data_IF_451937780754
#
_entry.id   IF_451937780754
#
_cell.length_a   1.000
_cell.length_b   1.000
_cell.length_c   1.000
_cell.angle_alpha   90.00
_cell.angle_beta   90.00
_cell.angle_gamma   90.00
#
_symmetry.space_group_name_H-M   'P 1'
#
loop_
_entity.id
_entity.type
_entity.pdbx_description
1 polymer ?
#
# COMPACT_ATOMS: atom_id res chain seq x y z
N UNK A 1 -10.45 10.69 8.12
CA UNK A 1 -11.45 10.88 6.69
C UNK A 1 -11.99 10.43 6.09
N UNK A 2 -13.42 9.89 5.25
CA UNK A 2 -14.07 9.00 4.63
C UNK A 2 -13.42 9.12 3.17
N UNK A 3 -12.72 8.32 2.69
CA UNK A 3 -12.23 8.75 1.08
C UNK A 3 -13.38 7.97 0.54
N UNK A 4 -13.84 6.94 0.43
CA UNK A 4 -15.33 6.89 -0.28
C UNK A 4 -16.63 7.65 -0.36
N UNK A 5 -16.75 8.56 0.94
CA UNK A 5 -17.60 9.40 0.89
C UNK A 5 -17.20 10.79 0.55
N UNK A 6 -16.08 11.08 0.39
CA UNK A 6 -15.56 12.54 -0.13
C UNK A 6 -15.58 12.02 -2.02
N UNK A 7 -15.06 11.15 -2.56
CA UNK A 7 -15.73 10.55 -3.75
C UNK A 7 -16.44 10.48 -4.18
N UNK A 8 -17.59 10.04 -3.67
CA UNK A 8 -18.95 10.28 -4.10
C UNK A 8 -19.72 11.36 -4.11
N UNK A 9 -19.18 12.31 -3.06
CA UNK A 9 -19.31 13.73 -2.76
C UNK A 9 -18.38 14.51 -4.09
N UNK A 10 -18.15 14.17 -4.56
CA UNK A 10 -17.16 14.92 -5.35
C UNK A 10 -18.06 14.60 -7.20
N UNK A 11 -18.54 13.24 -7.29
CA UNK A 11 -18.99 12.89 -8.39
C UNK A 11 -20.55 13.61 -8.11
N UNK A 12 -21.30 14.15 -7.30
CA UNK A 12 -22.72 14.46 -6.82
C UNK A 12 -23.90 13.30 -6.65
N UNK A 13 -23.26 11.81 -6.23
CA UNK A 13 -23.63 11.22 -5.65
C UNK A 13 -24.50 10.24 -6.78
N UNK A 14 -24.15 10.70 -8.56
CA UNK A 14 -24.70 9.84 -9.30
C UNK A 14 -23.93 8.25 -9.61
N UNK A 15 -22.67 8.38 -8.73
CA UNK A 15 -21.89 7.32 -9.29
C UNK A 15 -22.01 6.45 -7.77
N UNK A 16 -21.38 4.83 -7.57
CA UNK A 16 -20.89 4.15 -6.73
C UNK A 16 -19.41 4.22 -6.80
N UNK A 17 -18.81 5.56 -6.35
CA UNK A 17 -17.46 5.60 -6.51
C UNK A 17 -16.31 4.47 -5.34
N UNK A 18 -15.73 3.79 -5.97
CA UNK A 18 -14.79 3.08 -5.30
C UNK A 18 -13.18 3.73 -5.33
N UNK A 19 -12.61 3.78 -4.50
CA UNK A 19 -11.04 4.07 -4.42
C UNK A 19 -10.05 3.48 -4.19
N UNK A 20 -8.97 3.80 -3.93
CA UNK A 20 -8.05 3.10 -3.49
C UNK A 20 -7.11 3.19 -2.02
N UNK A 21 -7.75 4.16 -1.31
CA UNK A 21 -7.90 4.19 0.38
C UNK A 21 -8.58 3.46 1.47
N UNK A 22 -8.28 2.98 2.16
CA UNK A 22 -9.39 1.84 3.01
C UNK A 22 -10.48 3.17 3.56
N UNK A 23 -11.75 2.97 3.48
CA UNK A 23 -12.46 3.57 4.05
C UNK A 23 -13.47 3.04 5.18
N UNK A 24 -14.50 3.51 6.38
CA UNK A 24 -15.05 3.28 7.34
C UNK A 24 -16.48 2.55 6.94
N UNK A 25 -17.35 2.03 7.27
CA UNK A 25 -16.89 1.42 8.68
C UNK A 25 -15.69 -0.02 8.31
N UNK A 26 -15.25 0.06 9.71
CA UNK A 26 -14.06 -1.62 9.74
C UNK A 26 -14.87 -2.70 9.39
N UNK A 27 -13.94 -3.46 8.13
CA UNK A 27 -14.74 -4.90 8.19
C UNK A 27 -14.19 -5.64 9.78
N UNK A 28 -15.38 -6.01 10.60
CA UNK A 28 -14.81 -7.06 11.19
C UNK A 28 -15.46 -8.92 11.60
N UNK A 29 -15.50 -8.95 9.81
CA UNK A 29 -15.47 -10.35 9.35
C UNK A 29 -14.44 -10.69 8.57
N UNK A 30 -14.13 -11.96 8.85
CA UNK A 30 -13.13 -12.49 8.34
C UNK A 30 -13.11 -12.98 6.84
N UNK A 31 -12.33 -13.66 6.01
CA UNK A 31 -10.78 -13.32 7.52
C UNK A 31 -9.74 -12.53 6.97
N UNK A 32 -10.07 -11.25 6.11
CA UNK A 32 -8.44 -10.13 5.87
C UNK A 32 -9.05 -9.53 6.80
N UNK A 33 -10.26 -9.13 7.59
CA UNK A 33 -10.36 -7.94 8.57
C UNK A 33 -10.04 -6.59 8.05
N UNK A 34 -10.32 -6.30 6.72
CA UNK A 34 -10.09 -5.31 6.17
C UNK A 34 -10.88 -4.77 5.00
N UNK A 35 -11.46 -3.37 4.51
CA UNK A 35 -12.07 -3.48 3.40
C UNK A 35 -11.28 -3.50 2.32
N UNK A 36 -11.94 -3.85 1.03
CA UNK A 36 -11.27 -3.75 -0.45
C UNK A 36 -11.69 -2.45 -1.12
N UNK A 37 -11.10 -1.21 -1.14
CA UNK A 37 -11.40 -0.67 -1.39
C UNK A 37 -12.21 -0.66 -3.28
N UNK A 38 -11.30 -1.51 -3.80
CA UNK A 38 -11.86 -0.96 -5.51
C UNK A 38 -12.72 -2.26 -6.13
N UNK A 39 -12.90 -3.32 -4.75
CA UNK A 39 -13.97 -4.51 -4.98
C UNK A 39 -15.06 -3.89 -5.50
N UNK A 40 -15.90 -4.55 -6.84
CA UNK A 40 -17.38 -4.50 -6.68
C UNK A 40 -18.31 -4.18 -5.28
N UNK A 41 -17.75 -5.31 -4.40
CA UNK A 41 -18.86 -5.52 -3.69
C UNK A 41 -20.37 -5.98 -3.64
N UNK A 42 -21.50 -5.82 -3.11
CA UNK A 42 -22.78 -5.47 -3.44
C UNK A 42 -22.90 -4.09 -4.48
N UNK A 43 -23.75 -4.58 -5.55
CA UNK A 43 -24.15 -3.42 -6.01
C UNK A 43 -25.10 -2.34 -5.17
N UNK A 44 -24.89 -1.35 -5.27
CA UNK A 44 -25.80 -0.14 -4.42
C UNK A 44 -27.25 -0.40 -4.71
N UNK A 45 -28.04 0.12 -3.58
CA UNK A 45 -29.24 -0.66 -3.81
C UNK A 45 -30.48 0.47 -4.79
N UNK A 46 -29.41 1.19 -5.06
CA UNK A 46 -29.99 2.44 -6.04
C UNK A 46 -29.54 1.84 -7.47
N UNK A 47 -29.07 1.57 -7.95
CA UNK A 47 -28.27 1.00 -9.45
C UNK A 47 -27.13 1.41 -9.59
N UNK A 48 -26.85 2.68 -9.25
CA UNK A 48 -25.81 3.44 -9.69
C UNK A 48 -24.68 3.29 -10.46
N UNK A 49 -24.22 3.61 -11.57
CA UNK A 49 -23.18 3.07 -12.46
C UNK A 49 -22.03 3.08 -11.47
N UNK A 50 -20.75 2.07 -11.40
CA UNK A 50 -19.68 1.96 -10.79
C UNK A 50 -18.51 2.90 -11.36
N UNK A 51 -17.96 3.70 -10.58
CA UNK A 51 -16.81 4.07 -11.27
C UNK A 51 -15.54 3.74 -10.32
N UNK A 52 -13.90 3.30 -10.50
CA UNK A 52 -13.07 2.43 -10.58
C UNK A 52 -11.69 3.26 -10.87
N UNK A 53 -10.74 3.18 -9.48
CA UNK A 53 -9.30 3.20 -10.35
C UNK A 53 -8.78 2.04 -11.27
N UNK A 54 -9.64 1.35 -11.57
CA UNK A 54 -9.23 -0.07 -12.53
C UNK A 54 -10.38 -0.61 -13.43
N UNK A 55 -9.64 -0.91 -14.35
CA UNK A 55 -10.68 -1.69 -15.04
C UNK A 55 -11.81 -2.56 -14.59
N UNK A 56 -12.78 -2.76 -15.51
CA UNK A 56 -13.54 -3.89 -14.70
C UNK A 56 -14.82 -3.29 -14.08
N UNK A 57 -15.23 -2.14 -14.28
CA UNK A 57 -16.52 -1.36 -13.88
C UNK A 57 -17.05 -0.48 -15.20
N UNK A 58 -18.11 0.06 -14.73
CA UNK A 58 -19.24 0.91 -15.97
C UNK A 58 -18.30 1.71 -16.62
N UNK A 59 -17.40 2.41 -15.55
CA UNK A 59 -16.36 3.77 -16.76
C UNK A 59 -15.28 3.53 -14.94
N UNK A 60 -14.09 4.28 -15.53
CA UNK A 60 -13.16 4.52 -14.76
C UNK A 60 -13.22 5.87 -14.40
N UNK A 61 -12.21 6.56 -13.50
CA UNK A 61 -11.92 7.65 -12.95
C UNK A 61 -11.38 8.41 -14.19
N UNK A 62 -10.42 7.67 -14.85
CA UNK A 62 -9.43 8.69 -16.04
C UNK A 62 -10.30 8.84 -17.64
N UNK A 63 -11.16 8.40 -17.29
CA UNK A 63 -12.72 8.15 -18.40
C UNK A 63 -13.09 9.15 -17.97
N UNK A 64 -13.92 9.40 -16.93
CA UNK A 64 -14.23 10.98 -16.55
C UNK A 64 -13.29 12.03 -16.52
N UNK A 65 -11.92 12.12 -16.15
CA UNK A 65 -11.25 13.03 -16.35
C UNK A 65 -11.01 13.56 -17.73
N UNK A 66 -11.74 13.09 -18.83
CA UNK A 66 -11.13 13.30 -19.82
C UNK A 66 -11.59 14.67 -20.48
N UNK A 67 -12.73 15.11 -20.16
CA UNK A 67 -13.24 16.60 -20.68
C UNK A 67 -13.21 17.38 -19.14
N UNK A 68 -12.90 16.78 -18.39
CA UNK A 68 -12.93 17.95 -17.08
C UNK A 68 -11.66 18.41 -16.16
N UNK A 69 -11.34 18.94 -16.37
CA UNK A 69 -9.50 19.51 -15.67
C UNK A 69 -10.08 19.74 -14.00
N UNK A 70 -10.92 20.04 -13.42
CA UNK A 70 -11.28 20.28 -12.37
C UNK A 70 -11.10 19.07 -11.25
N UNK A 71 -12.08 18.14 -11.91
CA UNK A 71 -11.79 16.67 -11.69
C UNK A 71 -10.37 15.61 -11.82
N UNK A 72 -9.48 16.16 -13.21
CA UNK A 72 -8.57 15.44 -13.54
C UNK A 72 -7.65 15.91 -12.73
N UNK A 73 -7.08 16.86 -11.88
CA UNK A 73 -6.71 17.93 -10.91
C UNK A 73 -6.73 17.13 -9.37
N UNK A 74 -8.26 16.70 -9.09
CA UNK A 74 -8.96 16.03 -7.95
C UNK A 74 -8.09 14.61 -7.86
N UNK A 75 -8.62 13.93 -9.08
CA UNK A 75 -8.01 11.89 -9.15
C UNK A 75 -6.74 12.25 -9.08
N UNK A 76 -5.83 12.95 -10.04
CA UNK A 76 -4.30 12.87 -10.25
C UNK A 76 -4.18 12.80 -8.60
N UNK A 77 -3.87 14.08 -7.77
CA UNK A 77 -3.96 13.90 -6.15
C UNK A 77 -4.18 13.13 -5.56
N UNK A 78 -4.80 11.88 -5.68
CA UNK A 78 -5.08 10.98 -5.15
C UNK A 78 -5.35 9.19 -6.06
N UNK A 79 -4.28 9.79 -6.65
CA UNK A 79 -4.10 8.49 -7.80
C UNK A 79 -5.09 7.26 -8.44
N UNK A 80 -6.62 8.52 -8.54
CA UNK A 80 -7.66 7.24 -9.16
C UNK A 80 -7.09 7.82 -10.35
N UNK A 81 -7.04 8.78 -11.24
CA UNK A 81 -7.01 8.73 -12.77
C UNK A 81 -5.97 9.96 -13.01
N UNK A 82 -5.77 10.56 -14.26
CA UNK A 82 -5.16 10.98 -14.68
C UNK A 82 -4.12 11.48 -14.11
N UNK A 83 -3.38 10.64 -14.19
CA UNK A 83 -2.06 9.71 -13.62
C UNK A 83 -0.97 10.81 -13.74
N UNK A 84 -0.51 11.45 -12.84
CA UNK A 84 1.03 12.30 -13.20
C UNK A 84 2.43 11.27 -13.01
N UNK A 85 3.05 12.06 -13.20
CA UNK A 85 4.60 11.33 -13.89
C UNK A 85 5.40 11.75 -12.10
N UNK A 86 5.37 10.53 -11.71
CA UNK A 86 7.10 10.57 -10.71
C UNK A 86 7.76 11.24 -11.29
N UNK A 87 8.27 12.07 -10.30
CA UNK A 87 9.76 12.86 -10.03
C UNK A 87 10.93 11.65 -10.02
N UNK A 88 12.04 11.75 -10.15
CA UNK A 88 13.21 11.71 -9.73
C UNK A 88 13.45 11.32 -8.52
N UNK A 89 13.93 10.62 -7.65
CA UNK A 89 13.94 10.42 -6.60
C UNK A 89 14.83 11.53 -5.83
N UNK A 90 14.71 12.02 -4.92
CA UNK A 90 15.34 13.29 -3.68
C UNK A 90 16.72 12.95 -3.39
N UNK A 91 17.07 13.11 -2.88
CA UNK A 91 18.86 13.38 -2.05
C UNK A 91 18.77 11.43 -1.34
N UNK A 92 19.81 11.29 -1.93
CA UNK A 92 19.98 9.38 -1.48
C UNK A 92 20.06 9.42 0.11
N UNK A 93 20.55 10.15 0.22
CA UNK A 93 20.64 10.51 2.16
C UNK A 93 19.81 10.82 3.10
N UNK A 94 18.90 11.52 2.22
CA UNK A 94 17.66 12.36 2.93
C UNK A 94 16.39 11.57 2.65
N UNK A 95 16.19 10.91 1.45
CA UNK A 95 15.12 9.01 1.24
C UNK A 95 15.46 7.63 2.23
N UNK A 96 16.84 7.89 2.09
CA UNK A 96 17.01 6.17 2.78
C UNK A 96 17.23 6.67 4.39
N UNK A 97 17.32 8.15 5.40
CA UNK A 97 16.85 8.55 6.61
C UNK A 97 15.57 8.30 6.74
N UNK A 98 14.65 8.93 5.96
CA UNK A 98 13.10 9.36 6.12
C UNK A 98 12.41 7.89 5.67
N UNK A 99 12.76 7.11 4.77
CA UNK A 99 12.57 5.42 4.75
C UNK A 99 12.76 4.59 5.79
N UNK A 100 13.80 4.94 6.60
CA UNK A 100 14.13 4.13 7.74
C UNK A 100 13.19 4.51 9.00
N UNK A 101 12.85 5.63 9.11
CA UNK A 101 11.89 6.36 10.10
C UNK A 101 10.78 5.64 10.07
N UNK A 102 10.23 5.94 8.80
CA UNK A 102 8.87 5.88 8.54
C UNK A 102 8.61 4.24 8.10
N UNK A 103 9.88 3.18 7.92
CA UNK A 103 9.64 1.92 8.54
C UNK A 103 9.43 1.52 9.98
N UNK A 104 10.51 2.41 11.04
CA UNK A 104 10.24 1.82 11.96
C UNK A 104 8.77 2.36 12.22
N UNK A 105 8.18 3.41 12.12
CA UNK A 105 6.97 3.57 12.20
C UNK A 105 5.69 2.25 11.46
N UNK A 106 6.42 2.10 10.76
CA UNK A 106 5.52 0.77 9.91
C UNK A 106 5.44 -0.02 10.58
N UNK A 107 6.56 -0.74 11.54
CA UNK A 107 6.73 -1.97 12.22
C UNK A 107 6.63 -1.80 13.80
N UNK A 108 6.39 -0.67 14.11
CA UNK A 108 6.75 -0.66 15.70
C UNK A 108 5.47 0.08 15.92
N UNK A 109 4.25 1.10 14.97
CA UNK A 109 3.49 1.59 15.57
C UNK A 109 2.21 1.05 15.02
N UNK A 110 2.01 1.46 13.73
CA UNK A 110 0.91 1.06 12.99
C UNK A 110 0.60 -0.70 12.64
N UNK A 111 1.65 -1.56 12.61
CA UNK A 111 1.82 -2.58 12.36
C UNK A 111 0.45 -3.27 14.31
N UNK A 112 1.16 -3.12 15.19
CA UNK A 112 1.15 -3.77 16.34
C UNK A 112 -0.18 -3.17 16.65
N UNK A 113 -0.57 -1.74 16.24
CA UNK A 113 -1.70 -1.20 16.47
C UNK A 113 -2.90 -1.87 16.06
N UNK A 114 -3.01 -2.20 14.72
CA UNK A 114 -4.07 -3.30 14.14
C UNK A 114 -3.46 -5.05 13.91
N UNK A 115 -2.49 -5.19 14.52
CA UNK A 115 -2.33 -6.40 15.30
C UNK A 115 -3.15 -6.76 16.58
N UNK A 116 -3.06 -5.81 17.24
CA UNK A 116 -3.71 -5.68 18.82
C UNK A 116 -5.37 -5.93 18.77
N UNK A 117 -5.56 -4.97 17.59
CA UNK A 117 -7.00 -4.99 17.22
C UNK A 117 -7.98 -6.39 16.32
N UNK A 118 -6.77 -7.23 16.04
CA UNK A 118 -7.13 -8.43 15.02
C UNK A 118 -6.37 -9.47 14.17
N UNK A 119 -5.15 -8.91 15.21
CA UNK A 119 -3.80 -10.11 15.08
C UNK A 119 -3.49 -9.92 13.26
N UNK A 120 -4.15 -9.11 12.86
CA UNK A 120 -3.41 -8.81 11.16
C UNK A 120 -2.37 -7.25 11.73
N UNK A 121 -1.02 -7.31 10.22
CA UNK A 121 -0.28 -6.78 10.34
C UNK A 121 -0.12 -5.79 8.92
N UNK A 122 -1.12 -6.32 7.94
CA UNK A 122 -0.43 -5.67 7.06
C UNK A 122 -1.33 -4.18 6.71
N UNK A 123 -0.39 -3.39 5.78
CA UNK A 123 -0.99 -1.96 5.96
C UNK A 123 -1.10 -1.73 4.45
N UNK A 124 -1.80 -0.63 4.26
CA UNK A 124 -2.23 -0.09 3.16
C UNK A 124 -1.51 1.41 2.16
N UNK A 125 -1.95 1.72 1.26
CA UNK A 125 -2.17 3.53 0.86
C UNK A 125 -3.09 3.58 1.45
N UNK A 126 -2.66 4.79 2.23
CA UNK A 126 -3.49 6.17 2.09
C UNK A 126 -2.39 7.37 1.53
N UNK A 127 -3.83 8.30 1.28
CA UNK A 127 -2.96 9.43 0.53
C UNK A 127 -2.38 10.21 1.20
N UNK A 128 -0.78 10.49 0.46
CA UNK A 128 0.11 11.19 1.31
C UNK A 128 1.33 10.11 2.00
N UNK A 129 1.30 8.51 2.14
CA UNK A 129 2.01 7.79 2.77
C UNK A 129 1.46 6.59 2.84
N UNK A 130 1.31 6.35 4.13
CA UNK A 130 0.35 4.40 4.67
C UNK A 130 -0.37 4.39 5.98
N UNK A 131 -1.25 3.62 5.74
CA UNK A 131 -1.87 3.79 6.95
C UNK A 131 -2.45 2.26 7.04
N UNK A 132 -3.01 2.17 8.32
CA UNK A 132 -3.81 0.81 8.60
C UNK A 132 -5.01 0.61 7.76
N UNK A 133 -5.52 -0.48 7.24
CA UNK A 133 -7.22 -0.46 7.19
C UNK A 133 -7.90 0.41 8.30
N UNK A 134 -8.70 0.47 8.69
CA UNK A 134 -10.07 0.87 9.63
C UNK A 134 -10.03 -0.73 10.44
N UNK A 135 -9.83 -0.36 11.72
CA UNK A 135 -10.17 -1.34 12.62
C UNK A 135 -11.03 -0.94 14.07
N UNK A 136 -11.91 -2.03 14.51
CA UNK A 136 -12.94 -1.34 15.82
C UNK A 136 -11.22 -1.70 16.85
N UNK A 137 -11.26 -0.25 17.78
CA UNK A 137 -10.84 -0.10 18.99
C UNK A 137 -11.30 -1.07 19.93
N UNK A 138 -10.95 -0.70 21.44
CA UNK A 138 -11.98 -1.08 22.62
C UNK A 138 -13.26 -0.38 23.02
N UNK A 139 -13.25 0.56 22.34
CA UNK A 139 -14.39 1.33 22.86
C UNK A 139 -15.58 0.60 21.27
N UNK A 140 -15.08 0.22 20.61
CA UNK A 140 -15.68 -0.29 19.83
C UNK A 140 -16.46 0.96 18.32
N UNK A 141 -15.36 1.62 18.65
CA UNK A 141 -15.17 2.73 17.04
C UNK A 141 -14.52 2.40 16.73
N UNK A 142 -14.88 3.41 15.02
CA UNK A 142 -14.05 2.81 13.73
C UNK A 142 -12.50 3.74 14.35
N UNK A 143 -11.53 3.27 14.04
CA UNK A 143 -10.29 4.04 13.99
C UNK A 143 -9.06 3.83 12.72
N UNK A 144 -8.43 4.28 12.78
CA UNK A 144 -7.69 4.16 11.58
C UNK A 144 -5.99 4.74 11.73
N UNK A 145 -5.13 4.47 12.09
CA UNK A 145 -3.42 5.35 12.26
C UNK A 145 -2.88 5.14 11.08
N UNK A 146 -2.62 6.56 10.47
CA UNK A 146 -1.72 6.55 9.28
C UNK A 146 -0.59 7.54 9.45
N UNK A 147 0.11 7.46 8.53
CA UNK A 147 1.19 8.67 8.24
C UNK A 147 1.15 9.10 6.97
N UNK A 148 0.71 10.46 6.96
CA UNK A 148 0.64 11.93 5.99
C UNK A 148 1.78 12.58 5.76
N UNK A 149 3.04 12.60 4.91
CA UNK A 149 3.83 13.39 4.90
C UNK A 149 4.67 12.79 6.56
N UNK A 150 4.99 14.24 7.18
CA UNK A 150 5.96 13.92 8.29
C UNK A 150 4.96 14.06 9.69
N UNK A 151 3.51 13.85 9.56
CA UNK A 151 2.43 13.89 10.32
C UNK A 151 1.89 12.09 10.68
N UNK A 152 1.60 11.70 11.91
CA UNK A 152 0.46 11.02 12.13
C UNK A 152 -0.80 11.38 12.37
N UNK A 153 -1.34 10.67 12.01
CA UNK A 153 -2.59 10.86 11.66
C UNK A 153 -3.87 9.72 12.30
N UNK A 154 -4.50 10.02 13.10
CA UNK A 154 -5.50 8.71 13.89
C UNK A 154 -6.94 9.59 13.53
N UNK A 155 -7.39 8.70 12.87
CA UNK A 155 -9.32 9.00 12.70
C UNK A 155 -10.07 8.06 13.76
N UNK A 156 -10.43 8.44 14.73
CA UNK A 156 -11.40 7.68 15.62
C UNK A 156 -12.90 8.48 15.67
N UNK A 157 -13.47 7.21 15.01
CA UNK A 157 -15.30 7.40 14.50
C UNK A 157 -15.28 8.72 13.64
N UNK A 158 -15.56 9.97 14.10
CA UNK A 158 -15.94 11.31 13.10
C UNK A 158 -14.29 12.34 12.95
N UNK A 159 -13.98 11.78 14.08
CA UNK A 159 -12.94 12.92 14.69
C UNK A 159 -11.68 12.83 13.88
N UNK A 160 -10.62 14.11 13.58
CA UNK A 160 -9.50 13.34 12.95
C UNK A 160 -8.25 14.04 13.63
N UNK A 161 -7.27 13.50 14.24
CA UNK A 161 -6.02 14.12 15.22
C UNK A 161 -5.01 13.77 14.29
N UNK A 162 -4.33 14.96 14.41
CA UNK A 162 -2.76 14.76 13.60
C UNK A 162 -1.69 15.22 14.87
N UNK A 163 -0.34 14.68 14.91
CA UNK A 163 0.29 14.80 15.36
C UNK A 163 2.00 15.19 14.55
N UNK A 164 2.99 15.60 14.89
CA UNK A 164 4.26 15.31 14.19
C UNK A 164 4.91 14.66 14.47
N UNK A 165 5.86 14.09 13.30
CA UNK A 165 6.41 12.25 14.20
C UNK A 165 7.89 12.40 14.33
N UNK A 166 8.12 12.45 15.28
CA UNK A 166 9.43 12.77 16.32
C UNK A 166 9.64 11.24 16.82
N UNK A 167 9.72 10.80 17.35
CA UNK A 167 9.99 9.31 17.87
C UNK A 167 8.81 7.97 17.99
N UNK A 168 9.30 6.95 18.11
CA UNK A 168 8.26 5.66 17.61
C UNK A 168 7.62 5.93 19.05
N UNK A 169 8.22 6.06 20.73
CA UNK A 169 6.98 6.34 21.82
C UNK A 169 6.06 7.52 21.68
N UNK A 170 6.21 8.60 21.15
CA UNK A 170 5.62 9.53 20.70
C UNK A 170 4.59 9.00 19.93
N UNK A 171 4.95 8.69 19.15
CA UNK A 171 3.79 8.11 18.08
C UNK A 171 2.87 7.06 18.65
N UNK A 172 3.77 5.76 19.21
CA UNK A 172 2.93 5.20 19.60
C UNK A 172 1.39 5.39 20.87
N UNK A 173 2.09 6.44 21.81
CA UNK A 173 1.17 7.27 22.63
C UNK A 173 0.10 8.02 22.47
N UNK A 174 0.20 8.69 20.88
CA UNK A 174 -0.81 9.34 20.25
C UNK A 174 -1.49 8.55 19.67
N UNK A 175 -1.18 7.13 18.90
CA UNK A 175 -2.19 6.80 18.37
C UNK A 175 -2.88 5.50 19.56
N UNK A 176 -2.34 5.47 20.54
CA UNK A 176 -2.97 5.27 22.02
C UNK A 176 -3.05 3.46 21.23
N UNK A 177 -1.61 3.19 21.53
CA UNK A 177 -1.04 1.92 21.19
C UNK A 177 -0.07 1.69 21.65
N UNK A 178 0.14 -0.08 22.30
CA UNK A 178 1.72 -0.12 22.41
C UNK A 178 2.50 -0.24 21.42
N UNK A 179 3.46 -0.11 21.79
CA UNK A 179 4.94 0.62 21.02
C UNK A 179 5.19 -1.01 20.90
N UNK A 180 5.54 -1.48 19.62
CA UNK A 180 6.56 -2.45 19.20
C UNK A 180 5.45 -4.06 19.59
N UNK A 181 5.90 -4.87 18.25
CA UNK A 181 4.53 -6.34 18.17
C UNK A 181 5.35 -6.90 19.60
N UNK A 182 4.31 -8.02 20.09
CA UNK A 182 4.96 -9.37 20.58
C UNK A 182 5.92 -9.90 19.33
N UNK A 183 7.17 -9.41 19.29
CA UNK A 183 8.44 -9.39 18.39
C UNK A 183 8.91 -10.90 18.55
N UNK A 184 9.47 -11.27 17.57
CA UNK A 184 10.26 -13.07 17.42
C UNK A 184 9.54 -13.78 17.04
N UNK A 185 10.40 -15.13 16.04
CA UNK A 185 9.98 -16.71 15.31
C UNK A 185 9.49 -17.51 17.03
N UNK A 186 9.85 -16.79 17.90
CA UNK A 186 9.73 -17.64 19.14
C UNK A 186 8.42 -17.48 20.55
N UNK A 187 8.13 -17.70 21.25
CA UNK A 187 6.74 -17.22 22.18
C UNK A 187 7.86 -16.39 23.37
N UNK A 188 6.97 -15.44 23.40
CA UNK A 188 7.15 -14.49 24.47
C UNK A 188 7.39 -14.87 26.17
N UNK A 189 7.45 -14.13 27.18
CA UNK A 189 7.94 -15.12 28.27
C UNK A 189 6.32 -15.22 28.71
N UNK A 190 5.64 -15.06 27.85
CA UNK A 190 4.12 -15.57 28.88
C UNK A 190 3.61 -16.74 27.11
N UNK A 191 4.62 -17.14 26.62
CA UNK A 191 4.40 -18.19 25.64
C UNK A 191 2.73 -17.45 24.41
N UNK A 192 3.43 -16.40 24.20
CA UNK A 192 2.49 -15.99 22.65
C UNK A 192 3.89 -16.35 21.76
N UNK A 193 3.22 -16.48 20.62
CA UNK A 193 4.38 -16.32 19.67
C UNK A 193 4.51 -15.28 18.44
N UNK A 194 5.35 -14.71 18.07
CA UNK A 194 5.45 -13.71 18.07
C UNK A 194 4.95 -13.53 16.28
N UNK A 195 5.08 -12.52 15.40
CA UNK A 195 4.52 -12.42 14.37
C UNK A 195 5.25 -12.44 12.99
N UNK A 196 5.92 -11.47 13.29
CA UNK A 196 7.36 -11.33 12.56
C UNK A 196 8.83 -10.92 13.07
N UNK A 197 9.97 -11.26 12.30
CA UNK A 197 11.48 -10.44 13.00
C UNK A 197 11.62 -9.04 12.65
N UNK A 198 11.28 -7.52 13.27
CA UNK A 198 11.70 -6.63 12.36
C UNK A 198 13.02 -6.31 12.05
N UNK A 199 12.96 -5.81 11.22
CA UNK A 199 14.60 -5.44 10.63
C UNK A 199 14.52 -3.97 10.70
N UNK A 200 13.85 -3.44 11.17
CA UNK A 200 14.36 -2.00 12.12
C UNK A 200 14.74 -2.56 13.64
N UNK A 201 15.18 -1.19 14.20
CA UNK A 201 15.51 -1.59 15.70
C UNK A 201 14.53 -0.99 16.61
N UNK A 202 13.92 -1.30 17.45
CA UNK A 202 12.63 -1.11 18.57
C UNK A 202 13.72 0.10 19.46
N UNK A 203 14.04 1.27 19.17
CA UNK A 203 14.55 2.70 19.86
C UNK A 203 13.56 3.83 20.13
N UNK A 204 12.29 3.16 21.30
CA UNK A 204 11.13 4.18 21.55
C UNK A 204 11.64 5.35 21.72
N UNK A 205 12.80 6.37 22.26
CA UNK A 205 13.40 7.54 22.28
C UNK A 205 14.09 8.00 21.32
N UNK A 206 14.39 7.16 20.17
CA UNK A 206 15.51 7.64 19.08
C UNK A 206 14.63 8.75 18.22
N UNK A 207 15.31 9.99 17.67
CA UNK A 207 14.73 11.01 16.85
C UNK A 207 14.45 10.00 15.51
N UNK A 208 13.30 10.25 15.07
CA UNK A 208 12.70 9.73 13.58
C UNK A 208 13.34 10.68 12.61
N UNK A 209 13.95 10.54 11.85
CA UNK A 209 14.43 11.98 10.82
C UNK A 209 13.49 11.59 9.09
N UNK A 210 12.40 12.49 9.27
CA UNK A 210 11.67 12.83 8.09
C UNK A 210 11.63 13.92 7.78
N UNK A 211 12.53 13.95 6.22
CA UNK A 211 12.97 14.75 5.09
C UNK A 211 11.25 15.19 4.57
N UNK A 212 10.91 16.40 4.87
CA UNK A 212 9.49 16.64 3.89
C UNK A 212 9.06 16.27 2.79
N UNK A 213 10.33 16.45 1.98
CA UNK A 213 10.60 16.49 0.31
C UNK A 213 9.90 14.52 0.06
N UNK A 214 11.12 14.28 0.82
CA UNK A 214 11.55 12.61 0.86
C UNK A 214 10.35 12.10 1.21
N UNK A 215 9.60 12.19 2.43
CA UNK A 215 7.79 11.85 2.85
C UNK A 215 6.74 12.27 1.66
N UNK A 216 6.93 13.06 1.13
CA UNK A 216 5.50 13.61 0.00
C UNK A 216 6.14 12.52 -1.20
N UNK A 217 7.37 12.53 -1.41
CA UNK A 217 8.27 11.47 -2.33
C UNK A 217 7.39 9.87 -2.23
N UNK A 218 7.45 9.52 -1.32
CA UNK A 218 7.31 8.02 -0.60
C UNK A 218 5.79 7.81 -0.53
N UNK A 219 4.87 9.06 -0.41
CA UNK A 219 3.59 8.91 -0.22
C UNK A 219 2.97 9.01 -1.95
N UNK A 220 3.89 9.65 -3.03
CA UNK A 220 3.45 9.50 -4.20
C UNK A 220 3.84 8.22 -4.67
N UNK A 221 4.82 7.85 -4.51
CA UNK A 221 5.61 6.22 -4.79
C UNK A 221 4.22 5.20 -4.45
N UNK A 222 3.71 5.21 -2.93
CA UNK A 222 2.56 4.31 -2.73
C UNK A 222 1.74 4.16 -3.37
N UNK A 223 1.31 5.54 -3.79
CA UNK A 223 0.15 6.20 -4.58
C UNK A 223 0.12 5.71 -6.08
N UNK A 224 1.46 5.58 -6.57
CA UNK A 224 1.41 5.34 -8.26
C UNK A 224 1.51 4.15 -7.88
N UNK A 225 2.11 3.02 -6.59
CA UNK A 225 2.45 1.47 -7.06
C UNK A 225 0.88 0.75 -6.48
N UNK A 226 0.14 1.65 -5.91
CA UNK A 226 -1.32 0.94 -5.06
C UNK A 226 -1.93 1.01 -6.72
N UNK A 227 -2.27 1.94 -7.23
CA UNK A 227 -2.58 2.00 -8.91
C UNK A 227 -2.26 1.35 -9.56
N UNK A 228 -1.26 0.97 -9.59
CA UNK A 228 -0.88 -0.37 -10.84
C UNK A 228 -1.00 -1.70 -10.14
N UNK A 229 -0.75 -1.95 -9.13
CA UNK A 229 -0.67 -3.39 -8.52
C UNK A 229 -2.56 -3.66 -8.07
N UNK A 230 -2.82 -2.57 -8.16
CA UNK A 230 -4.54 -3.12 -8.01
C UNK A 230 -5.12 -3.16 -9.92
N UNK A 231 -4.78 -2.25 -10.86
CA UNK A 231 -4.67 -2.90 -12.09
C UNK A 231 -4.26 -3.82 -12.70
N UNK A 232 -3.26 -4.69 -11.91
CA UNK A 232 -2.84 -5.98 -12.38
C UNK A 232 -3.22 -6.99 -12.03
N UNK A 233 -3.95 -6.75 -10.44
CA UNK A 233 -5.04 -7.39 -9.93
C UNK A 233 -6.58 -7.55 -10.50
N UNK A 234 -6.79 -6.56 -11.11
CA UNK A 234 -7.98 -6.12 -11.72
C UNK A 234 -8.06 -6.79 -12.82
N UNK A 235 -7.02 -7.18 -13.08
CA UNK A 235 -6.52 -8.14 -14.53
C UNK A 235 -6.46 -9.73 -14.73
N UNK A 236 -6.27 -10.07 -13.57
CA UNK A 236 -6.11 -10.80 -13.03
C UNK A 236 -7.78 -12.34 -13.07
N UNK A 237 -6.98 -13.57 -13.47
CA UNK A 237 -8.30 -14.37 -13.45
C UNK A 237 -8.60 -15.27 -12.30
N UNK A 238 -9.32 -16.05 -12.58
CA UNK A 238 -9.55 -17.14 -10.90
C UNK A 238 -8.12 -18.27 -11.17
N UNK A 239 -7.29 -17.99 -11.85
CA UNK A 239 -6.15 -19.10 -12.36
C UNK A 239 -5.36 -18.60 -11.52
N UNK A 240 -5.14 -16.81 -11.37
CA UNK A 240 -3.86 -16.09 -10.66
C UNK A 240 -4.41 -16.25 -9.03
N UNK A 241 -5.54 -16.55 -8.46
CA UNK A 241 -6.02 -16.62 -7.26
C UNK A 241 -5.53 -15.86 -6.45
N UNK A 242 -5.94 -14.60 -6.44
CA UNK A 242 -5.12 -13.16 -6.48
C UNK A 242 -5.21 -12.96 -5.33
N UNK A 243 -4.16 -12.49 -4.21
CA UNK A 243 -4.55 -12.04 -3.31
C UNK A 243 -4.81 -10.70 -2.86
N UNK A 244 -5.12 -9.96 -1.92
CA UNK A 244 -5.11 -8.38 -1.50
C UNK A 244 -3.81 -7.73 -1.69
N UNK A 245 -3.98 -6.20 -2.52
CA UNK A 245 -2.57 -5.63 -2.53
C UNK A 245 -2.71 -5.12 -0.74
N UNK A 246 -1.28 -5.37 -0.87
CA UNK A 246 -1.17 -4.54 0.90
C UNK A 246 0.37 -4.31 1.30
N UNK A 247 0.44 -3.24 2.08
CA UNK A 247 1.57 -3.19 2.35
C UNK A 247 2.18 -3.99 3.75
N UNK A 248 3.52 -4.72 3.47
CA UNK A 248 4.11 -5.32 4.11
C UNK A 248 5.04 -4.63 4.92
N UNK A 249 4.66 -4.52 6.67
CA UNK A 249 5.64 -3.50 7.58
C UNK A 249 7.27 -4.65 7.73
N UNK A 250 7.10 -5.60 7.51
CA UNK A 250 8.78 -6.27 7.60
C UNK A 250 9.38 -6.11 6.38
N UNK A 251 8.79 -5.52 5.36
CA UNK A 251 9.79 -5.67 3.90
C UNK A 251 9.25 -3.91 3.10
N UNK A 252 7.96 -3.20 4.02
CA UNK A 252 8.09 -1.98 4.03
C UNK A 252 7.88 -1.39 2.73
N UNK A 253 7.34 -2.64 1.76
CA UNK A 253 6.97 -2.30 0.07
C UNK A 253 5.47 -2.95 0.45
N UNK A 254 4.63 -2.22 -0.82
CA UNK A 254 3.57 -2.58 -1.37
C UNK A 254 3.40 -3.95 -2.61
N UNK A 255 2.35 -5.10 -2.28
CA UNK A 255 2.58 -6.05 -2.87
C UNK A 255 1.36 -6.64 -2.81
N UNK A 256 1.00 -7.69 -4.06
CA UNK A 256 0.05 -8.50 -4.42
C UNK A 256 0.91 -10.06 -4.75
N UNK A 257 0.18 -10.65 -4.18
CA UNK A 257 0.79 -12.52 -4.78
C UNK A 257 -0.37 -13.00 -5.86
N UNK A 258 -0.09 -13.00 -7.00
CA UNK A 258 -0.80 -13.36 -8.49
C UNK A 258 -0.08 -14.92 -8.73
N UNK A 259 -1.15 -15.94 -9.03
CA UNK A 259 -0.48 -16.96 -9.91
C UNK A 259 -0.90 -18.32 -8.83
N UNK A 260 -0.93 -19.68 -9.70
CA UNK A 260 -0.98 -21.06 -9.12
C UNK A 260 0.02 -21.40 -8.25
N UNK A 261 -0.12 -21.65 -7.19
CA UNK A 261 0.67 -21.93 -5.98
C UNK A 261 0.49 -23.67 -6.68
N UNK A 262 -0.40 -24.11 -6.36
CA UNK A 262 -0.57 -26.04 -7.20
C UNK A 262 0.58 -26.51 -7.80
N UNK A 263 0.39 -25.04 -9.29
CA UNK A 263 1.31 -25.52 -10.33
C UNK A 263 2.99 -24.72 -10.32
N UNK A 264 3.25 -24.23 -9.13
CA UNK A 264 4.37 -23.86 -9.10
C UNK A 264 4.24 -22.63 -9.79
N UNK A 265 3.77 -21.66 -10.01
CA UNK A 265 3.65 -20.65 -10.76
C UNK A 265 2.85 -19.40 -10.10
N UNK A 266 3.53 -19.41 -8.94
CA UNK A 266 2.95 -18.59 -8.16
C UNK A 266 4.49 -17.32 -7.67
N UNK A 267 4.21 -16.27 -7.44
CA UNK A 267 4.83 -15.25 -7.38
C UNK A 267 4.23 -13.68 -6.55
N UNK A 268 5.39 -12.75 -5.83
CA UNK A 268 4.71 -11.87 -5.42
C UNK A 268 5.00 -10.56 -6.63
N UNK A 269 4.06 -9.91 -6.61
CA UNK A 269 4.40 -8.76 -7.55
C UNK A 269 4.14 -7.36 -6.74
N UNK A 270 5.30 -6.07 -6.66
CA UNK A 270 5.13 -5.56 -5.41
C UNK A 270 6.08 -4.06 -6.03
N UNK A 271 5.99 -3.36 -4.86
CA UNK A 271 6.77 -2.00 -5.12
C UNK A 271 7.56 -1.74 -4.19
N UNK A 272 9.02 -1.64 -3.86
CA UNK A 272 9.37 -1.19 -2.88
C UNK A 272 9.88 0.35 -2.84
N UNK A 273 10.31 1.16 -1.97
CA UNK A 273 10.66 2.29 -1.78
C UNK A 273 12.62 1.89 -1.56
N UNK A 274 12.86 0.86 -1.96
CA UNK A 274 14.11 0.97 -1.83
C UNK A 274 14.64 -0.06 -0.47
N UNK A 275 15.77 -0.71 -0.64
CA UNK A 275 16.50 -1.32 0.44
C UNK A 275 17.74 -1.18 1.06
N UNK A 276 18.03 -2.36 1.54
CA UNK A 276 19.78 -2.25 1.39
C UNK A 276 20.70 -2.71 0.40
N UNK A 277 19.99 -3.68 -0.28
CA UNK A 277 20.70 -3.80 -2.17
C UNK A 277 20.17 -2.92 -2.87
N UNK A 278 19.00 -2.19 -2.98
CA UNK A 278 19.04 -1.39 -3.92
C UNK A 278 18.27 0.21 -3.20
N UNK A 279 19.18 1.29 -3.28
CA UNK A 279 18.97 2.48 -3.11
C UNK A 279 17.93 3.25 -3.43
N UNK A 280 17.01 3.03 -4.54
CA UNK A 280 16.26 3.68 -5.00
C UNK A 280 14.79 2.84 -5.04
N UNK A 281 13.81 3.54 -4.98
CA UNK A 281 12.39 2.74 -5.51
C UNK A 281 12.41 1.95 -6.80
N UNK A 282 12.11 0.51 -6.44
CA UNK A 282 11.51 -0.05 -7.85
C UNK A 282 10.23 -1.47 -7.56
N UNK A 283 10.25 -1.63 -9.00
CA UNK A 283 8.76 -2.61 -8.74
C UNK A 283 9.24 -3.78 -9.12
N UNK A 284 9.15 -5.18 -8.35
CA UNK A 284 9.41 -6.08 -8.67
C UNK A 284 8.50 -7.53 -8.97
N UNK A 285 9.15 -8.14 -9.27
CA UNK A 285 8.26 -9.73 -9.59
C UNK A 285 9.50 -10.41 -9.37
N UNK A 286 8.83 -11.52 -8.17
CA UNK A 286 9.43 -13.12 -7.30
C UNK A 286 8.74 -14.02 -8.11
N UNK A 287 9.31 -15.34 -8.01
CA UNK A 287 8.63 -16.35 -8.01
C UNK A 287 8.93 -17.11 -6.65
N UNK A 288 8.18 -18.32 -6.13
CA UNK A 288 8.06 -18.90 -4.73
C UNK A 288 8.42 -20.10 -5.20
N UNK A 289 9.14 -20.52 -6.36
CA UNK A 289 9.57 -21.47 -6.61
C UNK A 289 10.19 -21.72 -7.93
N UNK A 290 11.14 -22.88 -7.95
CA UNK A 290 12.17 -22.66 -9.07
C UNK A 290 11.71 -22.67 -10.68
N UNK A 291 12.01 -21.57 -11.25
CA UNK A 291 11.25 -21.32 -12.77
C UNK A 291 12.86 -21.68 -13.87
N UNK A 292 12.28 -22.10 -14.86
CA UNK A 292 13.26 -21.85 -16.09
C UNK A 292 13.91 -20.77 -16.35
N UNK A 293 14.84 -20.62 -16.38
CA UNK A 293 16.21 -19.79 -17.06
C UNK A 293 15.12 -18.70 -17.95
N UNK A 294 15.17 -17.52 -17.88
CA UNK A 294 14.50 -16.31 -18.54
C UNK A 294 15.50 -15.27 -18.24
N UNK A 295 15.22 -14.27 -19.70
CA UNK A 295 16.47 -12.95 -19.48
C UNK A 295 15.33 -12.17 -18.76
N UNK A 296 14.02 -12.48 -18.52
CA UNK A 296 13.22 -11.52 -17.78
C UNK A 296 13.63 -11.54 -15.98
N UNK A 297 14.13 -12.78 -15.09
CA UNK A 297 14.99 -12.88 -14.60
C UNK A 297 15.74 -11.99 -14.52
N UNK A 298 16.25 -10.53 -13.72
CA UNK A 298 17.27 -10.05 -14.42
C UNK A 298 18.04 -9.02 -13.00
N UNK A 299 17.04 -9.58 -11.76
CA UNK A 299 17.83 -8.93 -10.63
C UNK A 299 18.89 -10.18 -9.80
N UNK A 300 20.01 -9.56 -8.99
CA UNK A 300 21.12 -10.21 -8.96
C UNK A 300 21.01 -10.18 -7.14
N UNK A 301 19.92 -9.28 -6.24
CA UNK A 301 20.02 -9.52 -4.62
C UNK A 301 19.05 -10.48 -4.61
N UNK A 302 17.74 -10.38 -5.25
CA UNK A 302 16.79 -11.93 -5.03
C UNK A 302 16.60 -12.87 -6.22
N UNK A 303 15.24 -13.54 -5.73
CA UNK A 303 14.88 -14.64 -7.29
C UNK A 303 14.10 -13.73 -7.93
N UNK A 304 14.08 -13.10 -8.54
CA UNK A 304 13.24 -12.44 -9.52
C UNK A 304 13.54 -11.45 -10.56
N UNK A 305 12.66 -10.59 -10.68
CA UNK A 305 13.07 -9.09 -11.51
C UNK A 305 12.92 -8.21 -10.71
N UNK A 306 13.61 -7.06 -11.21
CA UNK A 306 13.11 -5.33 -10.84
C UNK A 306 13.53 -4.28 -12.18
N UNK A 307 12.43 -3.81 -11.74
CA UNK A 307 12.28 -2.33 -12.12
C UNK A 307 12.76 -1.04 -11.85
N UNK A 308 13.72 -0.31 -11.79
CA UNK A 308 14.06 0.59 -11.05
C UNK A 308 13.62 1.22 -11.48
N UNK A 309 13.43 3.20 -10.47
CA UNK A 309 12.73 4.18 -10.46
C UNK A 309 13.47 5.18 -11.18
N UNK A 310 14.94 5.11 -11.57
CA UNK A 310 15.86 5.49 -12.44
C UNK A 310 15.75 5.24 -13.75
N UNK A 311 15.08 3.58 -14.37
CA UNK A 311 14.78 3.51 -15.68
C UNK A 311 13.31 4.09 -16.07
N UNK A 312 12.22 3.74 -15.24
CA UNK A 312 11.05 3.96 -14.98
C UNK A 312 11.11 5.54 -15.35
N UNK A 313 11.88 6.39 -14.45
CA UNK A 313 11.19 7.88 -15.03
C UNK A 313 11.50 8.70 -16.17
N UNK A 314 12.73 8.45 -17.22
CA UNK A 314 12.33 8.32 -18.62
C UNK A 314 11.11 7.89 -19.29
N UNK A 315 10.66 7.23 -18.95
CA UNK A 315 8.93 6.56 -20.01
C UNK A 315 8.13 7.82 -19.83
N UNK A 316 7.81 8.03 -21.27
CA UNK A 316 6.95 9.12 -21.68
C UNK A 316 5.62 8.91 -21.06
N UNK A 317 5.30 7.60 -20.63
CA UNK A 317 4.02 6.84 -19.87
C UNK A 317 4.56 5.95 -19.05
N UNK A 318 4.98 6.52 -17.72
CA UNK A 318 5.58 5.78 -16.70
C UNK A 318 4.49 4.53 -15.90
N UNK A 319 3.23 4.86 -15.72
CA UNK A 319 2.20 3.73 -15.77
C UNK A 319 2.16 2.54 -16.63
N UNK A 320 1.78 2.96 -17.81
CA UNK A 320 2.33 2.27 -18.79
C UNK A 320 3.52 1.09 -18.82
N UNK A 321 4.52 1.62 -18.69
CA UNK A 321 5.54 1.03 -18.56
C UNK A 321 5.95 0.22 -17.44
N UNK A 322 5.70 0.58 -16.30
CA UNK A 322 5.67 -0.12 -14.80
C UNK A 322 4.79 -1.19 -15.14
N UNK A 323 3.08 -0.67 -15.60
CA UNK A 323 1.99 -1.99 -16.19
C UNK A 323 3.01 -3.50 -16.99
N UNK A 324 3.81 -3.10 -17.94
CA UNK A 324 4.17 -3.67 -19.14
C UNK A 324 5.56 -4.84 -18.37
N UNK A 325 5.90 -4.41 -17.31
CA UNK A 325 7.14 -4.84 -16.56
C UNK A 325 6.42 -5.89 -15.77
N UNK A 326 5.46 -5.63 -14.71
CA UNK A 326 4.87 -6.71 -14.17
C UNK A 326 3.82 -7.93 -14.74
N UNK A 327 2.95 -7.17 -15.82
CA UNK A 327 2.05 -7.98 -17.04
C UNK A 327 3.38 -9.13 -17.61
N UNK A 328 4.39 -8.53 -17.65
CA UNK A 328 5.81 -9.33 -18.51
C UNK A 328 6.27 -10.57 -17.34
N UNK A 329 6.09 -10.12 -16.09
CA UNK A 329 6.73 -11.15 -15.10
C UNK A 329 5.32 -11.87 -14.74
N UNK A 330 4.19 -11.70 -14.89
CA UNK A 330 2.86 -12.40 -14.75
C UNK A 330 3.09 -13.82 -16.06
N UNK A 331 3.05 -13.50 -17.30
CA UNK A 331 3.66 -14.21 -18.38
C UNK A 331 4.34 -15.03 -18.50
N UNK A 332 5.49 -14.78 -17.42
CA UNK A 332 6.48 -15.55 -17.67
C UNK A 332 6.81 -16.43 -17.11
N UNK A 333 6.33 -16.07 -15.42
CA UNK A 333 5.63 -16.76 -14.67
C UNK A 333 4.53 -17.85 -14.80
N UNK A 334 3.62 -18.08 -15.24
CA UNK A 334 2.88 -18.88 -15.91
C UNK A 334 3.04 -19.86 -16.82
N UNK A 335 4.46 -19.60 -17.82
CA UNK A 335 5.09 -20.28 -18.70
C UNK A 335 6.12 -21.57 -18.31
N UNK A 336 6.41 -21.26 -16.82
CA UNK A 336 7.49 -21.61 -16.32
C UNK A 336 7.13 -22.91 -15.20
#
# INVERSE_FOLDING_TARGET
MNARRAANQRLGGEYDARVLEPSPPAVTEGPWLACDPVNDGEPDATGRPVVKPVTGADTTWDDLCHDDRELADWCAARWLGAWRPLPPAPEPGRLAATRASLHALAEHVLSPARHAANGKIGLRFTRGGFGTPFFRDDAGDDKQVRVEGDELVVDLGEATHRAPITTVGTAADFARCAAGAPVGAGYDEAGVRGVYEPTTPFAPDAPLVIDPDSARFLGDWFGFAAGVLEQLRAEADDADQPARVQLWPEHFDLSVDLGDDAAGARGTFGASPGDEAHDNPYLYVTHWADVDPDRFWNDAAFDGASLSLPELVPARDQRAAALDFLRSGRRVLRRS
#
